data_IF_843358128013
#
_entry.id   IF_843358128013
#
_cell.length_a   1.000
_cell.length_b   1.000
_cell.length_c   1.000
_cell.angle_alpha   90.00
_cell.angle_beta   90.00
_cell.angle_gamma   90.00
#
_symmetry.space_group_name_H-M   'P 1'
#
loop_
_entity.id
_entity.type
_entity.pdbx_description
1 polymer ?
#
# COMPACT_ATOMS: atom_id res chain seq x y z
N UNK A 1 8.00 -11.93 20.12
CA UNK A 1 8.08 -11.15 18.41
C UNK A 1 6.85 -11.04 17.87
N UNK A 2 5.97 -10.24 18.69
CA UNK A 2 4.69 -9.12 17.97
C UNK A 2 4.93 -8.07 18.82
N UNK A 3 5.69 -7.79 18.94
CA UNK A 3 6.23 -5.54 19.32
C UNK A 3 5.67 -4.91 17.95
N UNK A 4 4.80 -4.42 17.95
CA UNK A 4 4.58 -3.59 16.92
C UNK A 4 5.84 -2.62 15.97
N UNK A 5 6.88 -2.31 17.22
CA UNK A 5 8.08 -1.45 16.31
C UNK A 5 8.73 -2.23 16.17
N UNK A 6 9.04 -3.66 16.12
CA UNK A 6 9.47 -4.81 15.63
C UNK A 6 8.83 -5.19 14.37
N UNK A 7 7.76 -4.94 14.65
CA UNK A 7 7.10 -5.60 13.10
C UNK A 7 7.17 -4.20 12.06
N UNK A 8 7.35 -3.23 12.56
CA UNK A 8 7.31 -2.08 12.03
C UNK A 8 8.91 -1.77 11.32
N UNK A 9 10.11 -2.05 12.04
CA UNK A 9 11.27 -2.30 11.29
C UNK A 9 11.15 -3.55 10.46
N UNK A 10 10.81 -4.72 10.82
CA UNK A 10 10.31 -6.09 9.30
C UNK A 10 10.13 -5.22 8.57
N UNK A 11 8.54 -4.37 8.25
CA UNK A 11 8.39 -3.88 7.00
C UNK A 11 9.42 -2.61 6.73
N UNK A 12 10.00 -1.98 6.86
CA UNK A 12 10.64 -0.69 6.83
C UNK A 12 11.94 -1.14 5.78
N UNK A 13 13.09 -2.65 6.95
CA UNK A 13 13.83 -2.92 6.27
C UNK A 13 13.20 -3.76 4.57
N UNK A 14 12.34 -4.43 4.56
CA UNK A 14 11.97 -4.96 3.26
C UNK A 14 11.65 -4.16 2.06
N UNK A 15 11.46 -2.96 2.52
CA UNK A 15 10.78 -1.60 1.82
C UNK A 15 12.92 -1.30 1.58
N UNK A 16 13.60 -1.22 2.13
CA UNK A 16 14.59 -0.44 1.88
C UNK A 16 15.54 -2.15 1.20
N UNK A 17 15.15 -3.38 1.47
CA UNK A 17 15.86 -3.96 0.76
C UNK A 17 14.83 -4.14 -1.30
N UNK A 18 13.89 -4.00 -0.86
CA UNK A 18 13.26 -3.56 -2.45
C UNK A 18 13.95 -2.90 -3.51
N UNK A 19 14.12 -1.71 -2.85
CA UNK A 19 15.45 -0.80 -3.79
C UNK A 19 16.59 -0.78 -3.85
N UNK A 20 16.85 -1.92 -3.07
CA UNK A 20 18.88 -1.70 -2.53
C UNK A 20 18.84 -2.98 -3.63
N UNK A 21 17.54 -4.06 -3.99
CA UNK A 21 18.30 -5.27 -5.01
C UNK A 21 18.56 -4.92 -6.31
N UNK A 22 19.61 -5.41 -6.96
CA UNK A 22 20.08 -4.60 -8.12
C UNK A 22 20.68 -6.16 -8.82
N UNK A 23 20.37 -6.00 -10.15
CA UNK A 23 19.45 -5.76 -10.95
C UNK A 23 17.92 -5.18 -10.30
N UNK A 24 17.11 -4.23 -10.60
CA UNK A 24 15.42 -4.26 -10.19
C UNK A 24 14.81 -3.72 -11.93
N UNK A 25 14.66 -4.78 -13.04
CA UNK A 25 14.12 -4.78 -13.80
C UNK A 25 12.66 -3.65 -14.09
N UNK A 26 12.72 -2.74 -14.81
CA UNK A 26 12.15 -1.71 -15.22
C UNK A 26 11.65 -0.73 -13.47
N UNK A 27 12.66 -0.19 -12.68
CA UNK A 27 12.28 -0.02 -11.81
C UNK A 27 13.52 1.09 -10.87
N UNK A 28 13.27 1.75 -10.00
CA UNK A 28 14.37 2.23 -9.69
C UNK A 28 14.98 1.32 -8.63
N UNK A 29 16.69 1.50 -9.12
CA UNK A 29 17.66 0.71 -8.39
C UNK A 29 18.83 1.70 -7.96
N UNK A 30 20.06 1.05 -7.04
CA UNK A 30 21.49 1.63 -6.64
C UNK A 30 21.45 2.53 -8.32
N UNK A 31 21.75 1.81 -9.44
CA UNK A 31 22.64 2.48 -10.85
C UNK A 31 21.41 3.20 -11.61
N UNK A 32 20.18 2.66 -11.53
CA UNK A 32 18.95 3.24 -12.39
C UNK A 32 18.04 4.14 -11.65
N UNK A 33 17.93 5.46 -11.81
CA UNK A 33 17.26 6.66 -11.41
C UNK A 33 16.48 6.71 -12.57
N UNK A 34 15.28 6.94 -12.26
CA UNK A 34 14.15 7.93 -13.13
C UNK A 34 14.28 9.47 -13.05
N UNK A 35 13.97 10.29 -14.31
CA UNK A 35 14.15 12.08 -14.24
C UNK A 35 13.61 12.35 -12.99
N UNK A 36 12.77 11.43 -12.05
CA UNK A 36 11.73 12.37 -11.12
C UNK A 36 12.35 11.56 -9.47
N UNK A 37 12.66 10.77 -9.75
CA UNK A 37 12.49 9.44 -9.05
C UNK A 37 14.38 8.89 -8.70
N UNK A 38 13.83 8.86 -7.62
CA UNK A 38 15.62 8.53 -7.50
C UNK A 38 15.45 7.26 -6.14
N UNK A 39 16.93 6.90 -6.44
CA UNK A 39 17.15 5.53 -5.04
C UNK A 39 17.31 5.94 -3.54
N UNK A 40 17.33 7.69 -3.27
CA UNK A 40 17.51 8.19 -1.91
C UNK A 40 15.92 8.33 -1.81
N UNK A 41 14.84 9.05 -2.81
CA UNK A 41 13.99 8.98 -2.85
C UNK A 41 13.09 7.53 -1.74
N UNK A 42 13.42 6.72 -2.57
CA UNK A 42 13.11 4.95 -1.88
C UNK A 42 13.63 5.22 -0.26
N UNK A 43 14.39 5.16 -0.38
CA UNK A 43 15.28 5.51 1.13
C UNK A 43 14.36 6.44 2.04
N UNK A 44 14.17 7.63 1.44
CA UNK A 44 13.63 8.75 2.69
C UNK A 44 11.89 8.32 2.77
N UNK A 45 11.36 7.77 1.59
CA UNK A 45 10.24 6.68 1.53
C UNK A 45 9.83 6.12 2.65
N UNK A 46 10.76 4.82 2.73
CA UNK A 46 10.64 3.68 3.65
C UNK A 46 11.21 4.43 5.29
N UNK A 47 12.06 5.20 5.26
CA UNK A 47 12.44 5.86 6.57
C UNK A 47 11.10 6.65 7.53
N UNK A 48 10.68 7.66 6.60
CA UNK A 48 9.25 8.57 6.95
C UNK A 48 8.21 7.79 7.17
N UNK A 49 7.72 6.35 6.43
CA UNK A 49 6.55 6.29 6.76
C UNK A 49 6.64 5.32 8.08
N UNK A 50 7.70 5.05 8.72
CA UNK A 50 7.89 4.01 9.80
C UNK A 50 7.09 4.01 11.12
N UNK A 51 6.32 5.77 10.99
CA UNK A 51 5.23 5.91 12.08
C UNK A 51 3.98 5.06 11.72
N UNK A 52 3.91 5.12 10.61
CA UNK A 52 2.55 4.90 10.23
C UNK A 52 2.34 3.25 9.90
N UNK A 53 3.43 2.74 9.94
CA UNK A 53 3.79 1.48 10.07
C UNK A 53 3.70 0.34 11.17
N UNK A 54 4.09 1.33 12.20
CA UNK A 54 3.82 0.64 13.72
C UNK A 54 2.70 1.03 13.97
N UNK A 55 1.84 1.95 13.80
CA UNK A 55 0.40 2.22 13.56
C UNK A 55 -0.60 1.52 13.43
N UNK A 56 -0.20 0.80 12.19
CA UNK A 56 -0.39 -0.51 11.60
C UNK A 56 -0.70 -1.71 12.17
N UNK A 57 0.86 -1.86 12.73
CA UNK A 57 0.95 -3.09 13.51
C UNK A 57 -0.17 -3.17 15.27
N UNK A 58 -0.64 -2.34 15.45
CA UNK A 58 -1.57 -1.87 16.50
C UNK A 58 -2.59 -1.73 16.30
N UNK A 59 -3.43 -1.37 15.10
CA UNK A 59 -4.84 -1.42 14.45
C UNK A 59 -4.93 -3.09 14.28
N UNK A 60 -6.49 -2.73 14.14
CA UNK A 60 -7.61 -3.53 13.86
C UNK A 60 -7.99 -3.27 12.53
N UNK A 61 -8.96 -2.85 12.39
CA UNK A 61 -9.72 -1.81 11.41
C UNK A 61 -8.83 -0.54 10.50
N UNK A 62 -9.46 -0.22 10.00
CA UNK A 62 -8.91 1.53 8.79
C UNK A 62 -8.08 0.92 8.21
N UNK A 63 -7.74 -0.08 7.20
CA UNK A 63 -6.28 -0.11 6.32
C UNK A 63 -6.08 0.35 5.30
N UNK A 64 -7.62 1.38 4.81
CA UNK A 64 -7.66 2.09 3.79
C UNK A 64 -6.62 3.42 4.52
N UNK A 65 -7.40 3.41 5.45
CA UNK A 65 -6.85 5.08 6.28
C UNK A 65 -5.27 5.53 6.28
N UNK A 66 -4.63 3.87 6.74
CA UNK A 66 -3.74 3.70 7.12
C UNK A 66 -2.97 4.10 5.62
N UNK A 67 -3.54 3.06 4.79
CA UNK A 67 -2.42 3.35 3.35
C UNK A 67 -2.64 4.58 2.60
N UNK A 68 -3.43 5.71 3.44
CA UNK A 68 -3.55 6.89 2.95
C UNK A 68 -2.10 7.80 3.41
N UNK A 69 -2.66 7.50 5.29
CA UNK A 69 -1.45 8.01 5.86
C UNK A 69 0.25 7.20 5.73
N UNK A 70 0.62 6.34 4.86
CA UNK A 70 1.54 6.10 4.73
C UNK A 70 2.10 6.76 3.33
N UNK A 71 1.01 6.97 2.69
CA UNK A 71 1.57 7.60 1.29
C UNK A 71 1.75 9.07 1.24
N UNK A 72 1.16 9.60 2.22
CA UNK A 72 1.13 10.86 3.12
C UNK A 72 2.61 11.46 3.25
N UNK A 73 2.71 10.10 4.52
CA UNK A 73 3.98 10.39 4.94
C UNK A 73 4.98 10.54 4.10
N UNK A 74 5.28 9.37 2.79
CA UNK A 74 6.51 9.14 2.03
C UNK A 74 6.03 10.69 1.03
N UNK A 75 4.92 11.03 0.79
CA UNK A 75 5.04 12.49 -0.05
C UNK A 75 5.72 13.60 1.11
N UNK A 76 5.97 13.88 2.59
CA UNK A 76 6.27 14.50 3.13
C UNK A 76 7.78 14.45 3.41
N UNK A 77 8.39 13.41 3.21
CA UNK A 77 9.88 13.19 3.15
C UNK A 77 10.45 13.16 2.02
N UNK A 78 9.68 13.10 0.78
CA UNK A 78 10.84 12.72 -0.51
C UNK A 78 9.62 13.63 -1.76
N UNK A 79 10.06 14.16 -2.66
CA UNK A 79 9.54 14.66 -3.76
C UNK A 79 9.80 14.12 -5.42
N UNK A 80 9.93 12.67 -5.22
CA UNK A 80 9.97 12.04 -6.45
C UNK A 80 8.46 11.01 -7.25
N UNK A 81 7.38 11.75 -6.32
CA UNK A 81 5.91 11.02 -6.15
C UNK A 81 6.29 9.64 -5.76
N UNK A 82 5.44 8.60 -7.08
CA UNK A 82 5.17 7.53 -6.56
C UNK A 82 6.20 6.15 -6.29
N UNK A 83 6.95 5.80 -4.88
CA UNK A 83 8.27 5.03 -4.72
C UNK A 83 7.32 3.68 -3.92
N UNK A 84 7.15 3.49 -3.18
CA UNK A 84 6.55 2.64 -2.15
C UNK A 84 5.22 2.46 -2.51
N UNK A 85 3.95 2.75 -2.86
CA UNK A 85 2.85 2.09 -2.86
C UNK A 85 1.84 1.46 -3.04
N UNK A 86 2.80 0.34 -3.49
CA UNK A 86 2.43 -1.12 -3.87
C UNK A 86 2.99 -1.65 -2.59
N UNK A 87 3.82 -1.13 -1.85
CA UNK A 87 3.94 -1.84 -0.78
C UNK A 87 3.47 -1.25 0.50
N UNK A 88 3.09 -0.07 0.53
CA UNK A 88 1.70 0.07 1.31
C UNK A 88 0.60 -0.60 1.26
N UNK A 89 0.32 -1.16 0.61
CA UNK A 89 -1.07 -1.58 -0.01
C UNK A 89 -0.77 -3.07 0.47
N UNK A 90 0.49 -3.37 0.21
CA UNK A 90 1.03 -5.17 0.56
C UNK A 90 1.21 -5.19 2.06
N UNK A 91 1.67 -4.20 3.00
CA UNK A 91 2.43 -4.81 4.13
C UNK A 91 1.17 -4.18 4.94
N UNK A 92 0.46 -3.22 5.52
CA UNK A 92 -0.42 -2.30 6.09
C UNK A 92 -1.40 -3.59 6.28
N UNK A 93 -1.68 -4.50 5.72
CA UNK A 93 -2.74 -5.63 6.35
C UNK A 93 -2.02 -6.51 6.51
N UNK A 94 -0.57 -7.13 6.14
CA UNK A 94 -0.31 -7.67 7.24
C UNK A 94 0.65 -7.64 8.60
N UNK A 95 0.55 -5.85 8.71
CA UNK A 95 1.36 -5.85 9.79
C UNK A 95 -0.02 -5.88 11.06
N UNK A 96 -0.97 -5.82 10.59
CA UNK A 96 -1.98 -5.36 10.80
C UNK A 96 -2.35 -7.08 12.19
N UNK A 97 -2.26 -7.84 11.02
CA UNK A 97 -2.75 -9.45 11.22
C UNK A 97 -1.94 -9.78 11.90
N UNK A 98 -0.39 -9.49 11.91
CA UNK A 98 0.90 -9.96 12.67
C UNK A 98 0.19 -9.45 14.38
N UNK A 99 0.29 -7.88 14.15
CA UNK A 99 -0.16 -7.38 15.61
C UNK A 99 -1.73 -7.48 16.11
N UNK A 100 -2.32 -8.02 15.65
CA UNK A 100 -3.64 -8.80 16.35
C UNK A 100 -3.94 -10.10 16.28
N UNK A 101 -2.70 -10.87 15.89
CA UNK A 101 -2.45 -12.23 15.83
C UNK A 101 -3.83 -12.99 15.14
N UNK A 102 -4.12 -12.25 13.87
CA UNK A 102 -5.20 -12.92 12.86
C UNK A 102 -4.72 -12.99 11.65
N UNK A 103 -5.23 -13.50 10.74
CA UNK A 103 -5.20 -13.53 8.92
C UNK A 103 -4.96 -12.71 8.42
N UNK A 104 -4.31 -12.05 7.64
CA UNK A 104 -3.94 -11.34 6.63
C UNK A 104 -5.27 -11.08 5.42
N UNK A 105 -6.21 -12.42 5.41
CA UNK A 105 -6.94 -12.52 4.59
C UNK A 105 -8.07 -11.90 5.00
N UNK A 106 -8.53 -11.86 6.87
CA UNK A 106 -9.77 -11.58 7.60
C UNK A 106 -9.92 -10.03 7.62
N UNK A 107 -8.27 -9.23 7.87
CA UNK A 107 -8.25 -7.94 7.93
C UNK A 107 -8.87 -7.33 6.53
N UNK A 108 -8.65 -7.82 4.94
CA UNK A 108 -8.71 -7.48 3.56
C UNK A 108 -10.41 -7.44 4.00
N UNK A 109 -11.02 -8.87 4.52
CA UNK A 109 -12.34 -9.25 4.10
C UNK A 109 -12.96 -8.39 4.96
N UNK A 110 -12.89 -7.30 6.21
CA UNK A 110 -13.38 -7.00 7.18
C UNK A 110 -13.43 -5.16 6.57
N UNK A 111 -12.17 -5.24 5.54
CA UNK A 111 -12.24 -3.55 5.34
C UNK A 111 -13.70 -2.90 4.85
N UNK A 112 -14.02 -1.84 4.66
CA UNK A 112 -15.26 -0.97 4.22
C UNK A 112 -14.86 -0.40 3.26
N UNK A 113 -16.24 0.30 2.99
CA UNK A 113 -16.48 1.51 1.73
C UNK A 113 -15.45 2.94 1.84
N UNK A 114 -15.75 2.65 3.73
CA UNK A 114 -14.39 3.94 4.02
C UNK A 114 -13.04 3.66 3.62
N UNK A 115 -13.01 2.32 3.81
CA UNK A 115 -11.38 2.00 3.74
C UNK A 115 -11.26 2.57 1.74
N UNK A 116 -12.25 1.67 1.48
CA UNK A 116 -12.43 2.10 -0.54
C UNK A 116 -12.21 3.23 -0.55
N UNK A 117 -12.70 4.07 -0.08
CA UNK A 117 -12.75 6.21 -0.35
C UNK A 117 -11.02 6.45 0.16
N UNK A 118 -10.73 6.20 1.15
CA UNK A 118 -9.31 6.21 1.72
C UNK A 118 -8.50 6.01 0.83
N UNK A 119 -8.73 4.40 0.35
CA UNK A 119 -7.18 3.73 -0.99
C UNK A 119 -7.37 4.95 -1.94
N UNK A 120 -8.84 5.25 -2.31
CA UNK A 120 -8.48 5.99 -3.80
C UNK A 120 -7.97 7.33 -3.52
N UNK A 121 -7.77 7.98 -2.27
CA UNK A 121 -7.39 9.09 -1.72
C UNK A 121 -6.05 9.30 -2.11
N UNK A 122 -5.76 7.86 -1.66
CA UNK A 122 -4.16 7.69 -1.69
C UNK A 122 -3.09 7.39 -2.71
N UNK A 123 -4.24 6.67 -3.76
CA UNK A 123 -3.47 7.18 -5.19
C UNK A 123 -2.89 8.22 -6.13
N UNK A 124 -4.64 9.40 -5.53
CA UNK A 124 -3.74 10.20 -5.89
C UNK A 124 -2.65 11.16 -5.05
N UNK A 125 -2.07 10.88 -3.95
CA UNK A 125 -1.26 11.41 -2.76
C UNK A 125 -0.38 11.10 -3.37
N UNK A 126 0.08 9.83 -3.58
CA UNK A 126 0.78 8.91 -4.50
C UNK A 126 1.54 9.07 -5.80
N UNK A 127 0.47 10.01 -6.38
CA UNK A 127 0.89 10.55 -7.79
C UNK A 127 1.04 8.80 -8.84
N UNK A 128 0.03 7.69 -8.00
CA UNK A 128 0.03 6.61 -9.05
C UNK A 128 -0.02 6.87 -10.59
N UNK A 129 0.46 6.19 -10.99
CA UNK A 129 0.03 6.21 -12.61
C UNK A 129 -0.42 5.17 -12.92
N UNK A 130 -1.85 5.52 -13.21
CA UNK A 130 -2.74 3.70 -13.40
C UNK A 130 -3.03 3.91 -14.93
N UNK A 131 -2.59 3.01 -15.92
CA UNK A 131 -3.12 2.93 -17.42
C UNK A 131 -4.70 2.55 -16.97
N UNK A 132 -5.38 3.77 -17.80
CA UNK A 132 -6.61 3.59 -17.75
C UNK A 132 -7.62 2.24 -17.81
N UNK A 133 -8.11 2.18 -15.89
CA UNK A 133 -8.96 1.11 -16.27
C UNK A 133 -10.72 1.70 -16.63
N UNK A 134 -11.35 0.38 -17.56
CA UNK A 134 -12.35 1.35 -17.67
C UNK A 134 -13.92 1.42 -16.73
N UNK A 135 -13.46 0.70 -15.81
CA UNK A 135 -14.77 0.85 -14.69
C UNK A 135 -14.52 1.76 -13.61
N UNK A 136 -13.63 2.08 -13.27
CA UNK A 136 -13.45 2.88 -12.47
C UNK A 136 -12.68 4.40 -12.37
N UNK A 137 -12.42 5.04 -12.96
CA UNK A 137 -11.63 6.06 -13.77
C UNK A 137 -11.84 6.84 -11.83
N UNK A 138 -9.96 6.26 -11.43
CA UNK A 138 -9.58 7.26 -10.14
C UNK A 138 -9.43 8.76 -10.41
N UNK A 139 -9.55 9.25 -11.55
CA UNK A 139 -9.66 10.96 -11.88
C UNK A 139 -10.92 11.23 -11.66
N UNK A 140 -12.10 10.65 -11.69
CA UNK A 140 -13.63 10.98 -11.95
C UNK A 140 -13.94 11.53 -10.32
N UNK A 141 -14.16 13.01 -10.24
CA UNK A 141 -14.52 13.67 -8.69
C UNK A 141 -16.18 12.53 -8.12
N UNK A 142 -16.78 11.64 -8.68
CA UNK A 142 -17.64 10.74 -8.15
C UNK A 142 -17.44 9.93 -7.69
N UNK A 143 -16.28 9.33 -8.02
CA UNK A 143 -15.83 7.92 -7.74
C UNK A 143 -15.93 7.50 -6.16
N UNK A 144 -15.45 8.65 -5.31
CA UNK A 144 -15.84 8.50 -4.31
C UNK A 144 -16.92 8.52 -3.38
N UNK A 145 -18.02 9.13 -4.22
CA UNK A 145 -19.37 9.19 -4.19
C UNK A 145 -19.93 7.79 -4.20
N UNK A 146 -20.18 7.03 -5.25
CA UNK A 146 -20.79 6.04 -5.62
C UNK A 146 -20.41 5.15 -4.53
N UNK A 147 -18.85 4.74 -4.19
CA UNK A 147 -18.13 3.53 -3.89
C UNK A 147 -18.77 3.86 -2.16
N UNK A 148 -19.09 4.56 -2.04
CA UNK A 148 -19.76 5.22 0.06
C UNK A 148 -21.54 5.01 -0.78
N UNK A 149 -21.78 5.61 -1.69
CA UNK A 149 -23.42 5.02 -1.64
C UNK A 149 -23.58 3.33 -1.99
N UNK A 150 -22.69 2.90 -2.79
CA UNK A 150 -23.12 1.39 -3.37
C UNK A 150 -22.06 0.40 -2.14
N UNK A 151 -21.53 0.64 -1.05
CA UNK A 151 -21.29 0.49 -0.16
C UNK A 151 -20.66 -0.16 -0.65
N UNK A 152 -19.18 -0.10 -1.75
CA UNK A 152 -18.29 -1.27 -2.42
C UNK A 152 -17.26 -1.23 -1.47
N UNK A 153 -16.62 -2.57 -1.03
CA UNK A 153 -15.01 -1.85 -0.35
C UNK A 153 -14.21 -2.52 -0.80
N UNK A 154 -13.32 -2.32 -0.29
CA UNK A 154 -12.07 -2.53 -0.68
C UNK A 154 -11.52 -3.46 -1.12
N UNK A 155 -11.28 -4.57 -0.80
CA UNK A 155 -11.53 -5.90 -1.10
C UNK A 155 -12.13 -6.10 -2.29
N UNK A 156 -13.65 -5.60 -2.79
CA UNK A 156 -14.06 -5.44 -3.78
C UNK A 156 -13.31 -5.00 -4.83
N UNK A 157 -12.74 -3.61 -5.20
CA UNK A 157 -12.43 -2.83 -5.75
C UNK A 157 -11.15 -4.27 -6.01
N UNK A 158 -10.09 -4.54 -4.68
CA UNK A 158 -8.89 -5.18 -5.25
C UNK A 158 -9.49 -6.52 -6.00
N UNK A 159 -10.48 -6.96 -6.16
CA UNK A 159 -10.74 -8.00 -7.26
C UNK A 159 -10.99 -7.42 -8.52
N UNK A 160 -11.44 -6.14 -8.74
CA UNK A 160 -11.50 -5.94 -10.00
C UNK A 160 -9.86 -5.98 -11.10
N UNK A 161 -8.66 -6.18 -9.95
CA UNK A 161 -7.51 -6.21 -10.31
C UNK A 161 -6.65 -7.22 -10.53
N UNK A 162 -7.44 -8.44 -9.80
CA UNK A 162 -6.13 -9.48 -8.99
C UNK A 162 -5.94 -10.27 -10.16
N UNK A 163 -6.29 -10.12 -11.59
CA UNK A 163 -5.90 -10.77 -12.40
C UNK A 163 -4.59 -10.40 -13.54
N UNK A 164 -4.52 -8.96 -12.66
CA UNK A 164 -3.34 -8.64 -13.74
C UNK A 164 -2.39 -7.54 -12.70
N UNK A 165 -2.67 -7.72 -11.61
CA UNK A 165 -2.13 -7.03 -10.66
C UNK A 165 -2.08 -7.89 -9.22
N UNK A 166 -0.78 -8.56 -8.86
CA UNK A 166 0.15 -8.48 -8.34
C UNK A 166 -0.45 -8.55 -6.76
N UNK A 167 -0.20 -7.60 -6.71
CA UNK A 167 -0.58 -7.24 -5.23
C UNK A 167 -2.19 -7.12 -4.71
N UNK A 168 -3.46 -6.80 -5.97
CA UNK A 168 -4.55 -7.51 -6.17
C UNK A 168 -4.36 -8.39 -5.49
N UNK A 169 -4.00 -9.60 -6.64
CA UNK A 169 -3.74 -11.06 -6.53
C UNK A 169 -3.56 -11.41 -4.98
N UNK A 170 -2.29 -10.90 -4.35
CA UNK A 170 -2.17 -11.81 -2.55
C UNK A 170 -3.65 -11.14 -2.16
N UNK A 171 -4.17 -9.83 -2.13
CA UNK A 171 -5.42 -9.45 -1.43
C UNK A 171 -6.44 -10.65 -1.38
N UNK A 172 -6.87 -10.59 -2.27
CA UNK A 172 -7.93 -11.78 -3.01
C UNK A 172 -7.27 -12.87 -2.43
N UNK A 173 -6.18 -13.94 -2.58
CA UNK A 173 -5.66 -15.21 -2.92
C UNK A 173 -5.77 -15.03 -1.01
N UNK A 174 -5.51 -14.33 -0.39
CA UNK A 174 -5.38 -13.94 1.30
C UNK A 174 -3.60 -14.00 1.63
N UNK A 175 -2.87 -13.27 0.90
CA UNK A 175 -1.76 -13.27 0.66
C UNK A 175 -0.72 -14.84 0.42
N UNK A 176 -0.88 -15.40 -0.28
CA UNK A 176 -0.39 -16.89 -0.75
C UNK A 176 0.87 -16.29 -1.10
N UNK A 177 1.53 -15.78 -1.61
CA UNK A 177 3.07 -15.89 -2.24
C UNK A 177 4.05 -15.47 -1.06
N UNK A 178 3.09 -14.12 -0.26
CA UNK A 178 3.81 -13.52 1.13
C UNK A 178 4.12 -14.34 2.13
N UNK A 179 2.95 -15.34 2.25
CA UNK A 179 3.21 -16.12 3.34
C UNK A 179 3.85 -17.28 3.16
N UNK A 180 4.82 -17.59 2.13
CA UNK A 180 5.34 -18.47 1.93
C UNK A 180 6.55 -18.81 2.51
#
# INVERSE_FOLDING_TARGET
MNNPSHLARCAQLAMVLEVAAHPKPGNVDRDHDFPDTTFEHFLASAVGTYPVLEEAARSRTGAGALIRAAAEESMRWQRGGNTHFGAFVLLIPLLMAAGSKTQASKIVLDTTSKDAVEFYRAFSIAEVRIDSVPDFDLGESNSSGRIREDGVKLIDLMKLSADHDLIANEWVSGFERTSR
#
